data_IF_778727246182
#
_entry.id   IF_778727246182
#
_cell.length_a   1.000
_cell.length_b   1.000
_cell.length_c   1.000
_cell.angle_alpha   90.00
_cell.angle_beta   90.00
_cell.angle_gamma   90.00
#
_symmetry.space_group_name_H-M   'P 1'
#
loop_
_entity.id
_entity.type
_entity.pdbx_description
1 polymer ?
#
# COMPACT_ATOMS: atom_id res chain seq x y z
N UNK A 1 -10.15 -13.30 4.00
CA UNK A 1 -11.56 -13.22 3.16
C UNK A 1 -11.12 -13.12 1.64
N UNK A 2 -11.52 -12.82 0.64
CA UNK A 2 -11.00 -12.49 -0.66
C UNK A 2 -11.70 -11.38 -1.02
N UNK A 3 -10.99 -10.60 -2.10
CA UNK A 3 -11.07 -9.11 -2.65
C UNK A 3 -10.48 -9.32 -3.95
N UNK A 4 -11.63 -8.37 -4.88
CA UNK A 4 -10.86 -8.22 -6.32
C UNK A 4 -9.91 -7.38 -5.94
N UNK A 5 -8.91 -7.15 -7.05
CA UNK A 5 -7.65 -5.98 -6.97
C UNK A 5 -8.52 -4.78 -7.83
N UNK A 6 -9.11 -4.56 -8.12
CA UNK A 6 -10.16 -3.65 -8.11
C UNK A 6 -10.45 -2.80 -6.95
N UNK A 7 -11.05 -3.23 -6.02
CA UNK A 7 -11.63 -2.83 -4.71
C UNK A 7 -10.75 -2.76 -3.80
N UNK A 8 -9.21 -2.68 -4.00
CA UNK A 8 -8.39 -2.83 -2.82
C UNK A 8 -7.87 -1.27 -2.43
N UNK A 9 -8.01 -0.47 -3.42
CA UNK A 9 -7.89 0.77 -3.65
C UNK A 9 -8.80 1.77 -2.07
N UNK A 10 -10.04 1.31 -3.36
CA UNK A 10 -11.03 1.87 -2.62
C UNK A 10 -10.92 1.43 -0.75
N UNK A 11 -10.19 0.19 -0.35
CA UNK A 11 -10.24 -0.19 1.06
C UNK A 11 -8.94 0.66 1.59
N UNK A 12 -7.80 0.63 0.67
CA UNK A 12 -6.70 1.55 1.46
C UNK A 12 -6.88 3.18 1.77
N UNK A 13 -8.04 3.55 0.49
CA UNK A 13 -8.52 4.83 0.67
C UNK A 13 -9.41 5.10 2.21
N UNK A 14 -10.51 4.11 2.11
CA UNK A 14 -11.37 3.77 3.28
C UNK A 14 -10.58 4.13 4.76
N UNK A 15 -9.20 3.33 4.55
CA UNK A 15 -8.31 4.05 6.19
C UNK A 15 -8.47 5.24 7.00
N UNK A 16 -8.34 6.08 6.11
CA UNK A 16 -8.31 7.57 6.37
C UNK A 16 -7.02 7.69 7.06
N UNK A 17 -6.06 7.28 6.74
CA UNK A 17 -4.99 7.31 7.44
C UNK A 17 -4.56 6.19 8.27
N UNK A 18 -5.28 5.41 8.91
CA UNK A 18 -5.39 4.52 9.80
C UNK A 18 -4.07 3.97 9.05
N UNK A 19 -2.90 2.60 10.29
CA UNK A 19 -2.50 1.62 9.81
C UNK A 19 -3.26 0.36 9.49
N UNK A 20 -2.27 -0.18 7.72
CA UNK A 20 -2.82 -1.12 7.26
C UNK A 20 -1.62 -2.16 6.98
N UNK A 21 -1.54 -3.36 6.91
CA UNK A 21 -0.61 -4.30 6.39
C UNK A 21 -0.96 -4.54 5.15
N UNK A 22 0.14 -4.74 4.29
CA UNK A 22 0.19 -5.24 2.67
C UNK A 22 1.44 -6.42 2.78
N UNK A 23 1.43 -7.08 1.94
CA UNK A 23 2.30 -8.22 1.21
C UNK A 23 2.20 -8.01 -0.25
N UNK A 24 3.14 -7.63 -0.51
CA UNK A 24 3.31 -7.66 -2.37
C UNK A 24 4.66 -8.55 -3.02
N UNK A 25 4.32 -8.87 -4.43
CA UNK A 25 5.89 -9.16 -5.12
C UNK A 25 6.81 -8.09 -5.59
N UNK A 26 7.86 -8.14 -4.88
CA UNK A 26 8.99 -6.97 -5.59
C UNK A 26 9.43 -6.78 -7.35
N UNK A 27 9.44 -5.81 -7.52
CA UNK A 27 9.97 -6.29 -9.44
C UNK A 27 10.69 -7.54 -9.46
N UNK A 28 12.16 -7.65 -8.11
CA UNK A 28 12.71 -8.33 -8.25
C UNK A 28 11.98 -9.91 -7.68
N UNK A 29 11.13 -10.06 -7.74
CA UNK A 29 10.52 -11.14 -7.57
C UNK A 29 9.71 -11.58 -6.08
N UNK A 30 10.43 -11.57 -4.99
CA UNK A 30 11.40 -11.31 -3.85
C UNK A 30 9.72 -10.57 -3.11
N UNK A 31 9.33 -11.64 -1.50
CA UNK A 31 8.55 -10.87 -0.89
C UNK A 31 8.37 -9.68 -0.10
N UNK A 32 7.48 -9.09 -0.21
CA UNK A 32 7.58 -8.02 0.94
C UNK A 32 6.13 -7.85 1.79
N UNK A 33 6.38 -7.76 3.14
CA UNK A 33 5.44 -7.79 4.02
C UNK A 33 5.87 -6.24 4.68
N UNK A 34 5.11 -5.02 4.91
CA UNK A 34 4.81 -4.21 5.42
C UNK A 34 4.06 -3.44 6.21
N UNK A 35 3.98 -2.30 7.36
CA UNK A 35 3.11 -1.88 7.53
C UNK A 35 3.22 -0.33 7.54
N UNK A 36 2.46 0.03 6.56
CA UNK A 36 1.86 1.27 5.66
C UNK A 36 0.52 1.95 6.24
N UNK A 37 0.49 3.75 5.75
CA UNK A 37 -0.01 4.25 6.43
C UNK A 37 -0.41 5.33 5.01
N UNK A 38 -1.48 6.06 4.84
CA UNK A 38 -1.91 7.05 4.27
C UNK A 38 -1.62 8.22 4.95
N UNK A 39 -1.37 9.56 4.39
CA UNK A 39 -1.27 10.98 5.04
C UNK A 39 -0.80 11.62 5.37
N UNK A 40 0.47 10.66 5.33
CA UNK A 40 1.82 11.72 6.19
C UNK A 40 2.48 12.47 5.33
N UNK A 41 2.42 14.12 6.39
CA UNK A 41 2.63 15.25 5.71
C UNK A 41 3.64 15.35 6.06
N UNK A 42 4.01 15.39 7.59
CA UNK A 42 5.32 16.08 8.18
C UNK A 42 6.51 15.84 7.64
N UNK A 43 7.27 14.31 6.93
CA UNK A 43 8.36 14.11 6.40
C UNK A 43 7.93 14.58 5.50
N UNK A 44 7.02 15.04 4.51
CA UNK A 44 7.35 15.19 3.12
C UNK A 44 8.67 15.79 2.42
N UNK A 45 9.56 15.81 1.66
CA UNK A 45 10.69 16.39 1.52
C UNK A 45 10.35 17.21 0.20
N UNK A 46 9.38 17.00 -0.79
CA UNK A 46 9.20 17.80 -1.99
C UNK A 46 9.71 16.45 -2.94
N UNK A 47 9.90 16.56 -4.07
CA UNK A 47 10.16 16.09 -5.52
C UNK A 47 8.63 15.24 -6.64
N UNK A 48 9.10 14.45 -7.36
CA UNK A 48 7.96 13.46 -7.98
C UNK A 48 7.67 12.61 -7.74
N UNK A 49 6.59 12.72 -7.26
CA UNK A 49 5.91 11.49 -7.10
C UNK A 49 5.92 10.26 -8.50
N UNK A 50 6.91 9.07 -8.34
CA UNK A 50 6.11 7.87 -9.71
C UNK A 50 4.92 7.22 -9.67
N UNK A 51 4.43 7.68 -8.14
CA UNK A 51 2.90 6.76 -8.24
C UNK A 51 1.78 7.85 -8.93
N UNK A 52 0.78 7.44 -10.12
CA UNK A 52 0.05 8.23 -10.40
C UNK A 52 -1.18 6.89 -10.92
N UNK A 53 -2.01 8.18 -10.90
CA UNK A 53 -3.67 7.31 -11.59
C UNK A 53 -3.33 6.20 -12.51
N UNK A 54 -2.12 6.81 -13.38
CA UNK A 54 -1.75 6.22 -15.12
C UNK A 54 -1.67 4.91 -14.74
N UNK A 55 -0.91 4.26 -13.40
CA UNK A 55 -0.11 3.15 -12.45
C UNK A 55 -0.38 2.82 -11.24
N UNK A 56 -0.33 1.17 -11.40
CA UNK A 56 -1.19 0.68 -10.57
C UNK A 56 -0.04 1.25 -9.33
N UNK A 57 0.42 2.20 -8.72
CA UNK A 57 1.40 2.31 -7.28
C UNK A 57 0.73 3.03 -6.86
N UNK A 58 0.99 2.93 -5.53
CA UNK A 58 0.30 3.91 -4.71
C UNK A 58 1.19 4.22 -3.74
N UNK A 59 1.97 5.40 -3.22
CA UNK A 59 2.76 6.03 -2.22
C UNK A 59 2.13 6.13 -0.77
N UNK A 60 2.75 5.70 -0.31
CA UNK A 60 2.47 5.02 1.52
C UNK A 60 3.19 5.00 2.34
N UNK A 61 3.47 5.66 3.52
CA UNK A 61 4.15 5.89 4.56
C UNK A 61 5.11 4.80 5.37
N UNK A 62 5.64 4.17 4.75
CA UNK A 62 6.22 2.91 5.56
C UNK A 62 6.69 2.68 7.27
N UNK A 63 5.80 2.49 8.07
CA UNK A 63 5.87 2.82 9.85
C UNK A 63 7.46 1.79 9.97
N UNK A 64 7.69 1.17 9.37
CA UNK A 64 8.59 0.05 9.96
C UNK A 64 10.18 1.08 9.43
N UNK A 65 10.24 1.42 8.25
CA UNK A 65 11.35 2.03 7.71
C UNK A 65 11.61 3.36 8.04
N UNK A 66 10.28 4.24 8.57
CA UNK A 66 10.13 5.65 8.39
C UNK A 66 10.38 5.97 7.15
N UNK A 67 9.46 6.06 6.46
CA UNK A 67 9.97 6.50 5.02
C UNK A 67 8.98 6.68 4.06
N UNK A 68 8.87 7.27 2.96
CA UNK A 68 8.03 6.79 1.34
C UNK A 68 8.23 6.12 0.95
N UNK A 69 7.08 5.10 0.06
CA UNK A 69 8.02 3.94 -0.06
C UNK A 69 6.32 3.75 -1.45
N UNK A 70 6.74 3.08 -2.47
CA UNK A 70 5.88 2.80 -3.35
C UNK A 70 5.09 1.17 -3.07
N UNK A 71 4.05 1.05 -3.17
CA UNK A 71 2.98 -0.18 -2.93
C UNK A 71 2.52 -0.82 -4.54
N UNK A 72 2.74 -1.93 -5.23
CA UNK A 72 2.04 -1.94 -6.35
C UNK A 72 1.33 -2.70 -6.40
N UNK A 73 -0.18 -2.07 -6.42
CA UNK A 73 -1.40 -2.81 -6.41
C UNK A 73 -1.41 -3.99 -7.22
N UNK A 74 -1.29 -4.40 -8.40
CA UNK A 74 -0.83 -5.54 -9.31
C UNK A 74 -0.40 -7.14 -8.77
N UNK A 75 0.52 -6.60 -8.17
CA UNK A 75 1.24 -7.54 -7.41
C UNK A 75 0.97 -7.76 -5.68
N UNK A 76 0.00 -7.20 -5.21
CA UNK A 76 -0.98 -7.49 -4.05
C UNK A 76 -1.02 -9.05 -4.14
N UNK A 77 -0.70 -9.35 -2.99
CA UNK A 77 -1.01 -10.20 -2.31
C UNK A 77 -1.97 -10.64 -1.18
N UNK A 78 -1.91 -10.11 -0.03
CA UNK A 78 -2.53 -9.61 0.70
C UNK A 78 -2.78 -8.16 1.55
N UNK A 79 -3.77 -7.95 2.26
CA UNK A 79 -4.58 -6.76 2.42
C UNK A 79 -4.79 -6.59 3.91
N UNK A 80 -4.13 -6.30 5.10
CA UNK A 80 -4.77 -6.49 6.71
C UNK A 80 -5.20 -5.27 6.95
N UNK A 81 -6.23 -4.68 7.04
CA UNK A 81 -6.85 -3.94 7.48
C UNK A 81 -7.78 -3.73 8.97
N UNK A 82 -7.95 -2.90 9.54
CA UNK A 82 -8.88 -3.43 10.84
C UNK A 82 -9.14 -4.39 11.78
N UNK A 83 -8.44 -5.14 11.75
CA UNK A 83 -8.64 -6.53 12.14
C UNK A 83 -8.70 -7.71 11.09
N UNK A 84 -8.80 -6.72 9.65
CA UNK A 84 -9.52 -8.02 8.79
C UNK A 84 -8.23 -8.40 7.74
N UNK A 85 -7.75 -9.81 7.23
CA UNK A 85 -7.02 -9.74 6.60
C UNK A 85 -7.83 -10.24 5.03
N UNK A 86 -7.47 -9.23 3.68
CA UNK A 86 -8.10 -10.03 2.80
C UNK A 86 -7.14 -10.46 1.47
N UNK A 87 -6.57 -11.87 1.22
CA UNK A 87 -6.35 -12.32 -0.10
C UNK A 87 -6.78 -11.58 -1.63
N UNK A 88 -5.94 -11.04 -2.15
CA UNK A 88 -6.28 -10.24 -3.35
C UNK A 88 -6.44 -11.56 -4.70
N UNK A 89 -7.47 -11.46 -5.18
CA UNK A 89 -7.60 -12.16 -6.40
C UNK A 89 -7.92 -11.46 -7.62
#
# INVERSE_FOLDING_TARGET
MQVSRFKVLKIINDTNGKIFAVQFTKKDGTLRMMLARLGVQKDLKGGNNGASEKNSLITVWDMVANGYRMVNLETLLTLKVGGVRYEVV
#
